data_IF_901783190757
#
_entry.id   IF_901783190757
#
_cell.length_a   1.000
_cell.length_b   1.000
_cell.length_c   1.000
_cell.angle_alpha   90.00
_cell.angle_beta   90.00
_cell.angle_gamma   90.00
#
_symmetry.space_group_name_H-M   'P 1'
#
loop_
_entity.id
_entity.type
_entity.pdbx_description
1 polymer ?
#
# COMPACT_ATOMS: atom_id res chain seq x y z
N UNK A 1 -20.23 7.09 -16.88
CA UNK A 1 -20.42 5.98 -16.67
C UNK A 1 -18.78 5.69 -17.13
N UNK A 2 -18.06 5.88 -15.62
CA UNK A 2 -16.14 5.79 -16.32
C UNK A 2 -15.93 4.60 -16.64
N UNK A 3 -16.00 3.83 -17.55
CA UNK A 3 -15.54 2.30 -17.74
C UNK A 3 -14.21 2.14 -16.94
N UNK A 4 -14.35 1.26 -16.23
CA UNK A 4 -12.62 0.64 -15.98
C UNK A 4 -11.83 0.03 -17.09
N UNK A 5 -11.10 0.63 -17.39
CA UNK A 5 -9.87 0.71 -18.41
C UNK A 5 -8.67 -0.58 -18.20
N UNK A 6 -9.19 -1.22 -17.24
CA UNK A 6 -8.68 -2.52 -17.19
C UNK A 6 -8.92 -4.00 -17.35
N UNK A 7 -9.17 -4.18 -18.24
CA UNK A 7 -9.19 -5.46 -18.44
C UNK A 7 -8.09 -6.35 -18.18
N UNK A 8 -9.16 -7.42 -17.39
CA UNK A 8 -8.28 -8.51 -16.85
C UNK A 8 -7.34 -9.19 -17.11
N UNK A 9 -7.36 -9.25 -18.64
CA UNK A 9 -6.86 -9.66 -19.32
C UNK A 9 -5.34 -9.57 -19.72
N UNK A 10 -5.01 -8.09 -19.76
CA UNK A 10 -4.14 -7.16 -20.02
C UNK A 10 -2.82 -7.39 -18.47
N UNK A 11 -3.14 -7.31 -17.25
CA UNK A 11 -2.60 -7.44 -16.11
C UNK A 11 -2.10 -9.00 -16.01
N UNK A 12 -2.66 -10.18 -16.40
CA UNK A 12 -2.02 -11.49 -16.00
C UNK A 12 -0.32 -11.54 -16.08
N UNK A 13 0.14 -11.78 -15.17
CA UNK A 13 1.70 -12.02 -14.75
C UNK A 13 1.68 -12.92 -15.92
N UNK A 14 3.26 -13.18 -16.74
CA UNK A 14 3.44 -13.74 -17.33
C UNK A 14 3.53 -15.42 -17.01
N UNK A 15 4.02 -15.56 -15.65
CA UNK A 15 4.23 -16.66 -15.06
C UNK A 15 3.17 -16.96 -14.21
N UNK A 16 2.24 -17.88 -13.89
CA UNK A 16 1.34 -18.09 -12.60
C UNK A 16 2.71 -17.86 -11.25
N UNK A 17 3.14 -17.59 -10.80
CA UNK A 17 3.88 -17.98 -9.16
C UNK A 17 2.81 -18.30 -8.08
N UNK A 18 3.06 -19.59 -7.79
CA UNK A 18 2.02 -20.16 -6.66
C UNK A 18 1.20 -20.37 -6.80
N UNK A 19 0.35 -20.47 -8.44
CA UNK A 19 -1.27 -21.17 -8.56
C UNK A 19 -2.23 -19.95 -8.15
N UNK A 20 -1.62 -18.56 -8.13
CA UNK A 20 -2.52 -17.73 -7.88
C UNK A 20 -3.71 -17.72 -9.00
N UNK A 21 -4.81 -17.63 -7.87
CA UNK A 21 -6.30 -17.52 -8.77
C UNK A 21 -6.79 -16.18 -9.48
N UNK A 22 -6.91 -16.38 -10.84
CA UNK A 22 -7.41 -15.04 -11.19
C UNK A 22 -7.94 -13.95 -10.36
N UNK A 23 -7.43 -12.80 -10.39
CA UNK A 23 -7.94 -11.39 -9.45
C UNK A 23 -9.64 -10.94 -9.93
N UNK A 24 -10.24 -11.96 -8.61
CA UNK A 24 -11.93 -11.49 -9.20
C UNK A 24 -11.80 -9.59 -8.72
N UNK A 25 -12.38 -9.03 -9.33
CA UNK A 25 -12.30 -7.49 -8.89
C UNK A 25 -13.59 -7.24 -7.13
N UNK A 26 -12.41 -6.81 -6.53
CA UNK A 26 -13.80 -7.14 -4.90
C UNK A 26 -14.42 -6.24 -5.01
N UNK A 27 -16.20 -6.35 -4.12
CA UNK A 27 -16.96 -5.74 -3.83
C UNK A 27 -16.96 -4.77 -3.39
N UNK A 28 -16.53 -3.63 -3.62
CA UNK A 28 -16.18 -2.83 -2.74
C UNK A 28 -15.62 -1.52 -3.26
N UNK A 29 -16.71 -0.42 -3.04
CA UNK A 29 -16.10 1.07 -3.44
C UNK A 29 -14.43 1.34 -3.98
N UNK A 30 -14.22 1.81 -5.35
CA UNK A 30 -13.25 2.41 -5.56
C UNK A 30 -12.33 3.35 -4.77
N UNK A 31 -13.15 4.25 -4.46
CA UNK A 31 -12.77 5.93 -3.43
C UNK A 31 -12.87 6.06 -2.44
N UNK A 32 -11.89 5.98 -1.31
CA UNK A 32 -10.75 5.82 -1.60
C UNK A 32 -10.21 4.51 -1.61
N UNK A 33 -8.57 4.33 -1.66
CA UNK A 33 -8.03 3.20 -1.74
C UNK A 33 -7.99 2.59 0.13
N UNK A 34 -8.79 1.00 0.12
CA UNK A 34 -7.91 1.07 1.82
C UNK A 34 -7.12 0.14 1.77
N UNK A 35 -6.44 -0.14 0.73
CA UNK A 35 -4.44 -0.47 0.55
C UNK A 35 -3.86 0.24 0.72
N UNK A 36 -4.11 1.13 -0.12
CA UNK A 36 -3.42 2.24 -0.25
C UNK A 36 -2.92 3.93 1.18
N UNK A 37 -4.27 3.49 2.05
CA UNK A 37 -4.57 3.96 3.11
C UNK A 37 -3.80 3.19 4.02
N UNK A 38 -4.02 2.23 4.46
CA UNK A 38 -3.89 1.56 5.74
C UNK A 38 -1.94 1.43 5.76
N UNK A 39 -1.13 0.86 3.88
CA UNK A 39 -0.12 1.03 3.77
C UNK A 39 0.65 2.50 4.41
N UNK A 40 0.06 3.52 3.49
CA UNK A 40 0.51 4.49 3.78
C UNK A 40 0.43 5.40 5.33
N UNK A 41 -0.59 4.81 6.30
CA UNK A 41 -0.75 4.92 7.83
C UNK A 41 0.53 3.78 8.43
N UNK A 42 1.24 2.95 8.31
CA UNK A 42 2.01 2.40 8.35
C UNK A 42 3.01 2.79 8.12
N UNK A 43 3.39 2.83 6.84
CA UNK A 43 5.09 3.58 6.27
C UNK A 43 5.18 4.92 7.04
N UNK A 44 3.69 6.17 7.24
CA UNK A 44 4.67 7.16 7.64
C UNK A 44 4.87 7.16 9.34
N UNK A 45 4.17 5.65 9.87
CA UNK A 45 4.48 5.70 11.57
C UNK A 45 5.66 5.05 11.53
N UNK A 46 6.42 4.27 10.83
CA UNK A 46 7.64 3.44 10.99
C UNK A 46 8.76 4.97 10.33
N UNK A 47 8.38 5.80 9.51
CA UNK A 47 9.33 7.08 8.99
C UNK A 47 9.33 8.01 10.36
N UNK A 48 8.21 7.91 11.66
CA UNK A 48 8.59 9.24 12.68
C UNK A 48 8.99 8.48 13.32
N UNK A 49 8.62 7.43 14.00
CA UNK A 49 9.37 6.17 14.68
C UNK A 49 10.66 5.90 14.63
N UNK A 50 11.66 6.41 13.07
CA UNK A 50 12.64 5.83 13.46
C UNK A 50 13.31 7.24 12.51
N UNK A 51 12.26 7.93 12.46
CA UNK A 51 13.46 9.63 11.57
C UNK A 51 13.86 9.50 10.58
N UNK A 52 13.57 8.26 9.85
CA UNK A 52 14.15 7.98 8.55
C UNK A 52 13.51 7.52 7.60
N UNK A 53 13.58 7.60 6.42
CA UNK A 53 12.24 6.73 5.31
C UNK A 53 13.76 5.94 4.76
N UNK A 54 15.04 5.78 4.78
CA UNK A 54 15.67 5.12 4.54
C UNK A 54 16.31 3.96 5.44
N UNK A 55 15.42 2.57 5.52
CA UNK A 55 15.80 1.78 6.22
C UNK A 55 15.57 0.36 5.07
N UNK A 56 16.35 -0.26 4.62
CA UNK A 56 16.43 -1.39 3.91
C UNK A 56 15.51 -2.29 4.54
N UNK A 57 14.73 -3.02 3.90
CA UNK A 57 14.21 -4.41 4.77
C UNK A 57 13.07 -5.27 3.41
N UNK A 58 13.01 -6.22 4.20
CA UNK A 58 12.43 -7.57 3.10
C UNK A 58 10.74 -7.79 3.84
N UNK A 59 10.25 -8.04 2.80
CA UNK A 59 8.57 -8.49 3.32
C UNK A 59 8.78 -10.28 2.12
N UNK A 60 8.17 -10.71 2.86
CA UNK A 60 7.83 -12.49 2.08
C UNK A 60 5.94 -12.20 2.11
N UNK A 61 5.89 -12.38 1.00
CA UNK A 61 4.16 -12.75 0.31
C UNK A 61 4.31 -14.26 0.28
N UNK A 62 3.37 -14.79 1.02
CA UNK A 62 2.60 -16.15 0.83
C UNK A 62 1.66 -16.27 -0.24
N UNK A 63 1.35 -15.45 -0.66
CA UNK A 63 0.61 -15.86 -2.05
C UNK A 63 1.06 -15.27 -3.06
N UNK A 64 2.49 -15.06 -3.41
CA UNK A 64 3.09 -14.85 -4.75
C UNK A 64 4.49 -15.72 -4.42
N UNK A 65 4.55 -16.49 -3.15
CA UNK A 65 5.94 -17.09 -3.14
C UNK A 65 7.12 -16.26 -3.14
N UNK A 66 7.25 -14.97 -3.16
CA UNK A 66 8.32 -14.17 -3.44
C UNK A 66 8.84 -13.23 -2.05
N UNK A 67 10.10 -13.07 -2.30
CA UNK A 67 10.37 -11.98 -1.21
C UNK A 67 10.50 -10.23 -2.54
N UNK A 68 10.15 -9.65 -1.67
CA UNK A 68 9.97 -8.21 -2.49
C UNK A 68 11.42 -7.82 -1.07
N UNK A 69 12.22 -6.53 -1.76
CA UNK A 69 13.29 -5.76 -0.74
C UNK A 69 13.10 -4.41 -0.77
N UNK A 70 13.26 -3.65 -0.24
CA UNK A 70 12.99 -2.04 -0.38
C UNK A 70 14.20 -1.46 0.35
N UNK A 71 14.69 -0.49 -0.15
CA UNK A 71 15.77 0.48 0.26
C UNK A 71 15.07 1.53 1.27
N UNK A 72 13.85 2.02 1.05
CA UNK A 72 13.29 2.93 1.73
C UNK A 72 11.74 2.11 2.18
N UNK A 73 11.04 3.11 3.40
CA UNK A 73 9.33 2.71 3.42
C UNK A 73 8.55 3.31 2.87
N UNK A 74 9.22 4.33 1.90
CA UNK A 74 8.12 5.19 0.73
C UNK A 74 8.30 3.72 -0.76
N UNK A 75 9.29 3.25 -1.05
CA UNK A 75 9.43 2.28 -1.90
C UNK A 75 7.97 1.44 -1.60
N UNK A 76 7.57 1.00 -0.68
CA UNK A 76 7.00 -0.24 -0.21
C UNK A 76 5.35 0.69 -0.70
N UNK A 77 5.39 1.58 -0.22
CA UNK A 77 3.94 2.27 -0.69
C UNK A 77 3.65 2.32 -1.95
N UNK A 78 4.79 3.11 -2.71
CA UNK A 78 4.74 2.94 -4.44
C UNK A 78 4.29 1.87 -5.07
N UNK A 79 5.14 0.91 -4.73
CA UNK A 79 4.55 -0.74 -5.37
C UNK A 79 2.92 -1.63 -4.74
N UNK A 80 2.54 -0.84 -3.47
CA UNK A 80 1.52 -1.08 -3.08
C UNK A 80 0.37 -0.31 -4.07
N UNK A 81 0.54 0.82 -4.59
CA UNK A 81 0.04 1.94 -5.48
C UNK A 81 -0.07 1.50 -7.08
N UNK A 82 1.05 0.68 -7.40
CA UNK A 82 1.63 0.73 -8.44
C UNK A 82 0.57 -0.85 -8.67
N UNK A 83 0.83 -1.87 -7.57
CA UNK A 83 0.05 -3.01 -7.25
C UNK A 83 -1.57 -2.94 -7.85
N UNK A 84 -1.72 -2.13 -7.23
CA UNK A 84 -3.87 -1.93 -6.86
C UNK A 84 -3.93 -1.74 -8.38
N UNK A 85 -3.39 -0.50 -8.96
CA UNK A 85 -3.59 -0.05 -10.50
C UNK A 85 -3.45 -1.27 -11.65
N UNK A 86 -2.65 -1.85 -11.78
CA UNK A 86 -1.89 -2.86 -12.38
C UNK A 86 -2.96 -4.04 -12.21
N UNK A 87 -3.53 -4.09 -10.76
CA UNK A 87 -4.75 -5.09 -10.73
C UNK A 87 -6.22 -4.92 -11.33
N UNK A 88 -5.85 -3.48 -11.76
CA UNK A 88 -7.25 -3.29 -12.22
C UNK A 88 -8.65 -3.01 -11.02
N UNK A 89 -8.11 -2.64 -10.14
CA UNK A 89 -8.72 -2.76 -8.65
C UNK A 89 -9.10 -1.13 -8.16
N UNK A 90 -8.07 -0.79 -8.31
CA UNK A 90 -8.26 0.43 -8.02
C UNK A 90 -7.93 1.96 -9.23
N UNK A 91 -8.51 2.85 -9.58
CA UNK A 91 -7.82 3.79 -10.06
C UNK A 91 -6.54 5.00 -9.44
N UNK A 92 -5.96 5.02 -10.60
CA UNK A 92 -4.50 5.79 -9.48
C UNK A 92 -4.97 7.01 -8.65
N UNK A 93 -5.75 7.62 -8.62
CA UNK A 93 -6.36 8.90 -7.82
C UNK A 93 -7.29 8.31 -6.69
N UNK A 94 -7.62 7.14 -6.39
CA UNK A 94 -8.13 6.82 -5.32
C UNK A 94 -7.09 6.17 -4.55
N UNK A 95 -6.02 5.77 -5.05
CA UNK A 95 -4.80 5.06 -4.27
C UNK A 95 -3.99 5.95 -3.50
N UNK A 96 -4.25 7.32 -4.64
CA UNK A 96 -2.91 8.39 -4.02
C UNK A 96 -4.38 9.39 -3.02
N UNK A 97 -5.35 9.58 -2.98
CA UNK A 97 -6.08 9.95 -1.99
C UNK A 97 -6.03 8.73 -0.80
N UNK A 98 -5.96 7.44 -1.26
CA UNK A 98 -6.27 6.78 0.12
C UNK A 98 -4.09 6.93 0.55
N UNK A 99 -3.34 7.06 0.28
CA UNK A 99 -2.07 7.20 0.54
C UNK A 99 -1.80 8.54 1.51
N UNK A 100 -2.76 9.47 0.88
CA UNK A 100 -2.79 11.22 1.71
C UNK A 100 -3.99 10.46 3.03
N UNK A 101 -4.64 9.91 2.74
CA UNK A 101 -5.48 9.94 4.07
C UNK A 101 -4.74 8.82 4.96
N UNK A 102 -3.99 8.34 4.56
CA UNK A 102 -2.87 7.32 5.72
C UNK A 102 -2.07 8.08 6.13
N UNK A 103 -1.25 8.97 5.84
CA UNK A 103 -0.30 9.93 6.14
C UNK A 103 -0.90 10.80 7.36
N UNK A 104 -2.55 11.87 6.71
CA UNK A 104 -3.12 12.42 7.95
C UNK A 104 -3.03 11.26 9.27
N UNK A 105 -3.68 10.23 8.99
CA UNK A 105 -3.97 9.00 10.24
C UNK A 105 -2.67 9.27 11.15
N UNK A 106 -1.71 8.67 10.21
CA UNK A 106 -0.37 8.80 11.11
C UNK A 106 0.11 10.07 12.24
N UNK A 107 0.16 11.10 11.28
CA UNK A 107 0.33 12.55 11.70
C UNK A 107 -0.57 12.51 13.10
N UNK A 108 -2.04 12.62 13.16
CA UNK A 108 -3.00 12.78 14.24
C UNK A 108 -2.58 11.91 15.04
N UNK A 109 -2.03 10.26 14.55
CA UNK A 109 -1.91 9.43 15.97
C UNK A 109 -0.72 9.99 16.62
N UNK A 110 0.56 10.15 15.97
CA UNK A 110 1.68 10.55 16.54
C UNK A 110 1.12 12.42 17.68
N UNK A 111 0.35 13.25 17.27
CA UNK A 111 0.11 14.15 18.17
C UNK A 111 -0.61 13.89 19.01
N UNK A 112 -1.46 12.99 19.15
CA UNK A 112 -2.40 12.99 20.20
C UNK A 112 -2.61 11.40 20.65
N UNK A 113 -1.54 10.44 20.37
CA UNK A 113 -1.42 9.24 21.48
C UNK A 113 0.24 8.97 21.19
N UNK A 114 0.60 8.03 22.00
CA UNK A 114 2.27 7.55 22.04
C UNK A 114 2.91 8.43 22.05
N UNK A 115 2.52 9.45 23.04
CA UNK A 115 3.38 10.73 23.26
C UNK A 115 4.48 10.12 24.30
N UNK A 116 6.07 10.41 24.27
CA UNK A 116 7.15 9.74 24.67
C UNK A 116 6.69 10.11 26.35
N UNK A 117 6.90 9.07 26.81
CA UNK A 117 6.84 9.33 28.29
C UNK A 117 8.35 10.20 29.00
N UNK A 118 7.64 11.86 29.89
CA UNK A 118 8.39 12.58 30.16
C UNK A 118 9.44 12.03 31.24
N UNK A 119 10.29 11.61 31.41
CA UNK A 119 11.22 11.02 32.94
C UNK A 119 10.78 12.63 33.39
N UNK A 120 10.33 11.46 34.95
CA UNK A 120 10.30 12.16 36.07
C UNK A 120 11.65 12.76 37.18
#
# INVERSE_FOLDING_TARGET
MVSRVSRESDWLPATPVCNLPSLVTPPFPDHPSGHASATSAFVYTLKNFFGTNRIAFSAFSNKSCTTRSFDRFSDALEEVIDARVWAGIHFRTADEQGARLGKKVAHYLERHYFQPVRPR
#
